data_IF_938173685760
#
_entry.id   IF_938173685760
#
_cell.length_a   1.000
_cell.length_b   1.000
_cell.length_c   1.000
_cell.angle_alpha   90.00
_cell.angle_beta   90.00
_cell.angle_gamma   90.00
#
_symmetry.space_group_name_H-M   'P 1'
#
loop_
_entity.id
_entity.type
_entity.pdbx_description
1 polymer ?
#
# COMPACT_ATOMS: atom_id res chain seq x y z
N UNK A 1 16.99 -13.88 26.61
CA UNK A 1 17.64 -14.82 28.34
C UNK A 1 16.97 -13.84 29.12
N UNK A 2 16.01 -14.20 30.15
CA UNK A 2 15.36 -13.66 31.16
C UNK A 2 16.50 -14.02 32.29
N UNK A 3 16.85 -12.93 33.08
CA UNK A 3 17.74 -12.96 34.39
C UNK A 3 16.73 -13.00 35.50
N UNK A 4 15.64 -13.48 35.35
CA UNK A 4 15.00 -13.68 36.90
C UNK A 4 13.61 -14.49 36.10
N UNK A 5 12.90 -15.07 36.86
CA UNK A 5 12.17 -16.32 36.86
C UNK A 5 10.71 -15.19 36.08
N UNK A 6 10.38 -15.81 35.40
CA UNK A 6 8.97 -15.19 34.33
C UNK A 6 7.85 -16.08 34.34
N UNK A 7 6.84 -16.26 35.07
CA UNK A 7 5.64 -16.68 34.98
C UNK A 7 5.64 -17.60 33.13
N UNK A 8 4.73 -18.65 33.19
CA UNK A 8 4.73 -19.23 32.07
C UNK A 8 3.31 -18.18 31.31
N UNK A 9 2.30 -17.93 31.91
CA UNK A 9 1.10 -17.22 31.68
C UNK A 9 2.03 -15.52 31.42
N UNK A 10 2.97 -15.25 31.65
CA UNK A 10 3.72 -13.84 31.27
C UNK A 10 4.53 -14.36 30.05
N UNK A 11 5.24 -15.45 30.07
CA UNK A 11 6.20 -15.91 28.85
C UNK A 11 5.03 -16.02 28.09
N UNK A 12 3.63 -16.22 27.57
CA UNK A 12 2.51 -16.78 26.75
C UNK A 12 2.44 -15.62 26.22
N UNK A 13 2.36 -14.35 26.76
CA UNK A 13 2.07 -12.90 26.06
C UNK A 13 3.19 -12.50 25.31
N UNK A 14 4.44 -13.19 25.06
CA UNK A 14 5.30 -12.31 24.71
C UNK A 14 5.37 -12.60 23.14
N UNK A 15 5.85 -11.36 22.14
CA UNK A 15 5.76 -11.58 21.07
C UNK A 15 6.38 -12.90 20.19
N UNK A 16 7.37 -13.43 21.04
CA UNK A 16 8.39 -14.46 20.84
C UNK A 16 7.48 -15.66 20.58
N UNK A 17 6.84 -15.79 21.78
CA UNK A 17 5.41 -16.68 21.64
C UNK A 17 4.40 -17.12 21.39
N UNK A 18 4.25 -16.02 20.83
CA UNK A 18 2.40 -15.38 20.30
C UNK A 18 2.98 -15.93 18.26
N UNK A 19 1.92 -16.33 17.97
CA UNK A 19 1.56 -16.60 16.28
C UNK A 19 0.67 -17.95 16.19
N UNK A 20 0.49 -18.35 14.94
CA UNK A 20 -0.36 -19.08 14.51
C UNK A 20 0.81 -20.39 14.46
N UNK A 21 0.40 -21.56 14.92
CA UNK A 21 1.57 -22.85 15.16
C UNK A 21 0.88 -23.83 14.17
N UNK A 22 0.01 -23.93 13.98
CA UNK A 22 -1.08 -24.59 13.48
C UNK A 22 -1.47 -24.21 11.47
N UNK A 23 -0.40 -24.89 10.73
CA UNK A 23 -0.54 -24.71 9.32
C UNK A 23 -1.79 -24.68 8.39
N UNK A 24 -2.70 -25.48 8.83
CA UNK A 24 -4.32 -26.01 8.31
C UNK A 24 -4.96 -24.36 9.06
N UNK A 25 -4.75 -23.81 10.01
CA UNK A 25 -5.45 -22.68 10.91
C UNK A 25 -5.22 -21.51 10.01
N UNK A 26 -3.98 -21.54 9.89
CA UNK A 26 -2.99 -20.35 9.30
C UNK A 26 -4.15 -20.33 7.83
N UNK A 27 -3.71 -21.27 7.19
CA UNK A 27 -4.68 -21.58 5.71
C UNK A 27 -5.99 -21.21 5.79
N UNK A 28 -7.12 -21.61 6.61
CA UNK A 28 -7.95 -21.26 6.73
C UNK A 28 -8.21 -19.45 7.38
N UNK A 29 -7.15 -18.99 7.98
CA UNK A 29 -7.27 -17.43 7.83
C UNK A 29 -6.76 -16.81 7.07
N UNK A 30 -5.71 -17.10 6.26
CA UNK A 30 -5.53 -16.49 4.50
C UNK A 30 -6.90 -16.52 3.86
N UNK A 31 -7.74 -17.67 3.41
CA UNK A 31 -9.09 -17.50 3.16
C UNK A 31 -10.00 -16.96 4.06
N UNK A 32 -9.87 -16.76 5.12
CA UNK A 32 -11.00 -15.85 5.86
C UNK A 32 -10.63 -14.26 5.72
N UNK A 33 -9.67 -14.08 5.17
CA UNK A 33 -8.94 -12.97 4.71
C UNK A 33 -9.39 -12.26 3.53
N UNK A 34 -9.01 -13.37 2.39
CA UNK A 34 -9.46 -12.88 0.99
C UNK A 34 -11.51 -12.50 1.06
N UNK A 35 -12.18 -13.13 1.96
CA UNK A 35 -13.50 -13.05 1.75
C UNK A 35 -13.49 -11.66 3.16
N UNK A 36 -12.46 -11.07 2.81
CA UNK A 36 -12.88 -9.77 4.27
C UNK A 36 -13.69 -10.16 5.23
N UNK A 37 -13.33 -11.10 5.76
CA UNK A 37 -14.01 -11.86 7.31
C UNK A 37 -13.72 -10.35 8.42
N UNK A 38 -14.72 -10.41 9.04
CA UNK A 38 -14.57 -9.35 10.42
C UNK A 38 -13.00 -9.45 11.43
N UNK A 39 -12.57 -8.88 11.53
CA UNK A 39 -11.19 -9.12 12.66
C UNK A 39 -12.00 -10.14 13.66
N UNK A 40 -13.36 -9.49 14.61
CA UNK A 40 -13.66 -10.39 15.54
C UNK A 40 -13.70 -11.87 15.56
N UNK A 41 -14.04 -12.39 13.95
CA UNK A 41 -14.54 -13.55 13.29
C UNK A 41 -13.18 -14.54 13.30
N UNK A 42 -12.36 -13.96 13.18
CA UNK A 42 -10.88 -14.13 12.81
C UNK A 42 -10.51 -14.53 14.06
N UNK A 43 -10.16 -13.69 15.04
CA UNK A 43 -9.95 -13.64 16.19
C UNK A 43 -10.41 -14.79 17.09
N UNK A 44 -11.67 -14.75 17.15
CA UNK A 44 -12.53 -16.09 17.65
C UNK A 44 -12.56 -17.32 17.12
N UNK A 45 -11.85 -17.71 16.09
CA UNK A 45 -11.34 -18.89 15.13
C UNK A 45 -10.77 -19.22 15.44
N UNK A 46 -9.32 -18.12 15.90
CA UNK A 46 -7.76 -18.43 16.34
C UNK A 46 -8.51 -18.87 17.72
N UNK A 47 -8.77 -18.67 18.77
CA UNK A 47 -8.76 -18.81 20.22
C UNK A 47 -9.66 -20.31 19.91
N UNK A 48 -10.60 -20.56 19.36
CA UNK A 48 -11.25 -21.81 19.59
C UNK A 48 -10.15 -22.99 18.49
N UNK A 49 -9.07 -22.66 18.53
CA UNK A 49 -8.09 -23.38 17.83
C UNK A 49 -6.61 -23.51 18.12
N UNK A 50 -7.06 -22.78 19.74
CA UNK A 50 -5.81 -23.14 20.64
C UNK A 50 -4.47 -22.26 20.40
N UNK A 51 -4.88 -21.07 19.12
CA UNK A 51 -3.78 -20.38 18.28
C UNK A 51 -2.97 -19.56 19.90
N UNK A 52 -1.77 -19.11 20.11
CA UNK A 52 -1.80 -18.11 21.02
C UNK A 52 -1.48 -16.83 20.62
N UNK A 53 -2.63 -15.79 20.42
CA UNK A 53 -2.28 -15.40 19.53
C UNK A 53 -3.23 -13.99 21.06
N UNK A 54 -2.88 -12.60 20.39
CA UNK A 54 -3.99 -11.75 20.81
C UNK A 54 -4.48 -10.43 19.68
N UNK A 55 -5.60 -9.69 20.06
CA UNK A 55 -6.04 -8.51 19.03
C UNK A 55 -5.22 -8.16 17.85
N UNK A 56 -3.73 -7.68 18.63
CA UNK A 56 -3.08 -6.79 17.83
C UNK A 56 -2.11 -8.27 16.71
N UNK A 57 -2.12 -9.24 16.79
CA UNK A 57 -2.15 -10.19 15.81
C UNK A 57 -2.57 -10.06 14.57
N UNK A 58 -3.71 -10.01 14.83
CA UNK A 58 -4.93 -10.37 14.06
C UNK A 58 -4.67 -8.79 13.00
N UNK A 59 -5.06 -7.25 13.59
CA UNK A 59 -4.74 -6.46 13.34
C UNK A 59 -3.01 -6.37 12.28
N UNK A 60 -2.19 -6.85 12.68
CA UNK A 60 -0.97 -7.03 11.77
C UNK A 60 -1.45 -8.44 10.31
N UNK A 61 -1.44 -9.15 10.84
CA UNK A 61 -1.73 -10.15 9.76
C UNK A 61 -2.93 -9.80 8.91
N UNK A 62 -3.94 -8.67 9.04
CA UNK A 62 -5.36 -8.22 8.17
C UNK A 62 -4.20 -7.21 7.20
N UNK A 63 -3.44 -6.31 8.40
CA UNK A 63 -2.69 -5.55 7.89
C UNK A 63 -1.56 -5.84 6.57
N UNK A 64 -0.93 -6.52 7.00
CA UNK A 64 0.21 -7.61 6.00
C UNK A 64 -0.70 -8.39 4.99
N UNK A 65 -1.53 -8.82 5.07
CA UNK A 65 -2.66 -9.47 3.54
C UNK A 65 -2.75 -8.20 2.90
N UNK A 66 -3.68 -7.14 3.59
CA UNK A 66 -3.44 -5.61 2.71
C UNK A 66 -2.99 -5.23 1.99
N UNK A 67 -1.46 -5.30 2.72
CA UNK A 67 -0.48 -4.35 2.17
C UNK A 67 0.20 -5.94 0.81
N UNK A 68 0.17 -7.00 0.96
CA UNK A 68 0.43 -7.89 0.21
C UNK A 68 -0.76 -7.91 -1.21
N UNK A 69 -2.05 -8.09 -0.48
CA UNK A 69 -3.23 -7.86 -2.20
C UNK A 69 -2.71 -6.48 -2.75
N UNK A 70 -2.37 -5.43 -1.99
CA UNK A 70 -1.86 -4.06 -2.42
C UNK A 70 -0.83 -4.21 -2.99
N UNK A 71 0.22 -5.09 -2.97
CA UNK A 71 1.34 -5.81 -3.46
C UNK A 71 0.95 -6.67 -5.15
N UNK A 72 -0.20 -6.95 -5.05
CA UNK A 72 -0.94 -7.45 -6.81
C UNK A 72 -1.03 -5.63 -7.13
N UNK A 73 -0.03 -5.92 -8.47
CA UNK A 73 0.50 -4.42 -8.86
C UNK A 73 -0.11 -3.39 -9.57
N UNK A 74 -0.66 -2.71 -8.72
CA UNK A 74 -1.25 -1.52 -9.44
C UNK A 74 -0.20 -0.62 -10.42
N UNK A 75 0.53 -1.18 -11.03
CA UNK A 75 1.73 -0.13 -11.28
C UNK A 75 1.61 -1.12 -13.24
N UNK A 76 0.92 -1.39 -13.40
CA UNK A 76 0.52 -1.94 -14.87
C UNK A 76 -0.44 -1.00 -15.26
N UNK A 77 -1.67 -0.90 -13.96
CA UNK A 77 -2.82 0.00 -14.30
C UNK A 77 -2.30 1.35 -14.33
N UNK A 78 -1.49 2.12 -13.87
CA UNK A 78 -0.85 3.06 -14.03
C UNK A 78 -0.17 3.67 -15.23
N UNK A 79 0.28 2.40 -15.58
CA UNK A 79 1.41 2.58 -16.83
C UNK A 79 0.50 2.86 -17.99
N UNK A 80 -0.63 2.26 -17.93
CA UNK A 80 -1.94 2.01 -19.16
C UNK A 80 -2.65 3.29 -18.91
N UNK A 81 -2.41 3.91 -17.67
CA UNK A 81 -3.44 5.35 -17.38
C UNK A 81 -2.25 6.40 -18.62
N UNK A 82 -1.33 6.32 -17.83
CA UNK A 82 -0.05 7.02 -18.61
C UNK A 82 -0.08 7.05 -19.83
N UNK A 83 0.18 5.87 -20.61
CA UNK A 83 0.02 5.75 -21.93
C UNK A 83 -0.82 5.91 -22.48
N UNK A 84 -2.67 5.76 -22.02
CA UNK A 84 -3.75 6.36 -22.33
C UNK A 84 -3.50 8.11 -22.45
N UNK A 85 -2.42 8.62 -21.18
CA UNK A 85 -2.63 10.22 -21.72
C UNK A 85 -1.84 10.40 -22.75
N UNK A 86 -0.48 9.95 -23.02
CA UNK A 86 0.46 10.26 -24.04
C UNK A 86 -0.37 10.08 -25.43
N UNK A 87 -1.20 8.83 -25.36
CA UNK A 87 -1.92 8.67 -26.91
C UNK A 87 -3.17 10.10 -26.87
N UNK A 88 -3.81 10.68 -25.91
CA UNK A 88 -4.72 11.44 -26.10
C UNK A 88 -4.39 12.52 -26.91
N UNK A 89 -3.26 12.81 -27.13
CA UNK A 89 -2.69 14.03 -27.81
C UNK A 89 -0.99 13.94 -28.41
N UNK A 90 -0.62 14.10 -29.77
CA UNK A 90 0.78 13.87 -29.32
C UNK A 90 1.71 14.76 -29.16
N UNK A 91 1.13 15.88 -28.14
CA UNK A 91 1.74 17.32 -27.50
C UNK A 91 1.48 16.93 -25.76
N UNK A 92 0.93 16.09 -25.47
CA UNK A 92 0.78 15.67 -24.25
C UNK A 92 2.17 15.00 -23.80
N UNK A 93 2.57 15.22 -22.79
CA UNK A 93 4.01 14.75 -22.42
C UNK A 93 3.89 14.11 -20.49
N UNK A 94 3.83 12.92 -20.38
CA UNK A 94 4.29 12.59 -19.29
C UNK A 94 5.92 12.12 -18.94
N UNK A 95 5.96 11.64 -17.67
CA UNK A 95 7.34 11.59 -16.99
C UNK A 95 7.70 10.41 -15.79
N UNK A 96 7.92 9.60 -15.20
CA UNK A 96 8.07 9.05 -14.24
C UNK A 96 9.22 8.87 -13.63
N UNK A 97 9.36 9.22 -12.30
CA UNK A 97 11.18 9.22 -11.80
C UNK A 97 10.67 8.67 -10.68
N UNK A 98 11.64 7.59 -10.59
CA UNK A 98 11.77 6.14 -9.80
C UNK A 98 12.79 6.51 -8.48
N UNK A 99 12.78 6.12 -7.41
CA UNK A 99 13.82 6.47 -6.80
C UNK A 99 14.94 5.59 -6.19
N UNK A 100 15.41 5.62 -5.75
CA UNK A 100 17.20 4.97 -5.82
C UNK A 100 16.81 3.34 -4.90
N UNK A 101 15.56 2.97 -4.57
CA UNK A 101 14.55 2.06 -4.11
C UNK A 101 14.45 1.02 -5.18
N UNK A 102 14.21 2.10 -6.63
CA UNK A 102 12.94 1.61 -7.62
C UNK A 102 11.77 1.62 -7.40
N UNK A 103 11.34 2.46 -6.24
CA UNK A 103 9.64 2.69 -6.34
C UNK A 103 9.07 3.44 -7.48
N UNK A 104 8.03 4.18 -7.67
CA UNK A 104 7.99 4.82 -8.50
C UNK A 104 7.50 6.14 -7.53
N UNK A 105 8.87 7.37 -7.86
CA UNK A 105 9.06 8.62 -6.71
C UNK A 105 8.13 9.46 -7.12
N UNK A 106 7.67 9.98 -8.20
CA UNK A 106 6.88 11.36 -8.72
C UNK A 106 6.89 10.98 -10.20
N UNK A 107 5.22 11.03 -10.71
CA UNK A 107 4.87 11.24 -12.09
C UNK A 107 4.54 12.63 -12.46
N UNK A 108 5.09 13.26 -13.41
CA UNK A 108 4.81 14.57 -14.37
C UNK A 108 3.85 14.19 -15.08
N UNK A 109 2.70 15.49 -15.30
CA UNK A 109 1.71 14.90 -16.17
C UNK A 109 1.66 16.87 -17.02
N UNK A 110 1.77 16.46 -18.11
CA UNK A 110 1.66 18.05 -18.93
C UNK A 110 0.79 18.09 -20.48
N UNK A 111 -0.58 18.19 -20.39
CA UNK A 111 -1.23 18.44 -21.42
C UNK A 111 -0.92 19.41 -22.62
N UNK A 112 -1.24 18.85 -24.04
CA UNK A 112 -1.03 19.99 -24.70
C UNK A 112 -1.68 21.17 -24.70
N UNK A 113 -2.98 21.34 -24.29
CA UNK A 113 -3.03 22.90 -24.08
C UNK A 113 -2.59 23.44 -22.63
N UNK A 114 -1.48 22.77 -21.31
CA UNK A 114 -0.79 23.66 -20.70
C UNK A 114 -0.08 24.21 -21.43
N UNK A 115 0.92 23.36 -22.33
CA UNK A 115 2.21 23.42 -22.63
C UNK A 115 2.15 24.73 -24.36
N UNK A 116 0.34 24.64 -24.43
CA UNK A 116 0.62 26.15 -25.62
C UNK A 116 0.26 27.24 -24.77
N UNK A 117 -0.57 27.08 -23.51
CA UNK A 117 -0.80 27.89 -22.62
C UNK A 117 0.54 29.39 -22.04
N UNK A 118 1.51 28.17 -22.00
CA UNK A 118 2.85 28.69 -21.25
C UNK A 118 3.44 28.92 -22.57
N UNK A 119 3.84 28.77 -23.66
CA UNK A 119 4.51 29.21 -24.63
C UNK A 119 3.98 30.23 -25.04
N UNK A 120 2.58 30.69 -24.79
CA UNK A 120 2.10 31.75 -24.94
C UNK A 120 2.12 32.90 -23.82
N UNK A 121 2.56 32.35 -22.69
CA UNK A 121 2.52 33.48 -21.51
C UNK A 121 3.43 32.83 -20.76
N UNK A 122 4.96 32.74 -21.04
CA UNK A 122 6.12 32.03 -20.54
C UNK A 122 6.26 32.83 -18.54
N UNK A 123 6.12 33.67 -18.58
CA UNK A 123 5.66 34.35 -17.64
C UNK A 123 5.03 33.84 -16.27
N UNK A 124 4.27 32.97 -16.72
CA UNK A 124 3.33 32.54 -15.37
C UNK A 124 3.48 30.85 -15.88
N UNK A 125 3.90 30.43 -14.68
CA UNK A 125 4.07 28.95 -14.04
C UNK A 125 3.12 28.65 -13.40
N UNK A 126 1.96 27.68 -13.40
CA UNK A 126 1.31 27.32 -12.10
C UNK A 126 1.51 25.78 -12.28
N UNK A 127 1.83 25.23 -10.84
CA UNK A 127 1.61 23.85 -10.16
C UNK A 127 1.04 23.83 -9.35
N UNK A 128 0.59 22.77 -9.86
CA UNK A 128 -0.50 22.13 -8.70
C UNK A 128 0.01 21.06 -8.01
N UNK A 129 0.19 20.94 -6.81
CA UNK A 129 0.73 19.91 -6.16
C UNK A 129 -0.03 19.06 -5.39
N UNK A 130 -0.78 18.01 -5.59
CA UNK A 130 -1.90 17.48 -4.93
C UNK A 130 -0.98 16.30 -4.04
N UNK A 131 -1.23 15.92 -2.78
CA UNK A 131 -0.40 15.20 -1.63
C UNK A 131 -1.50 14.67 -1.27
N UNK A 132 -1.52 13.44 -1.09
CA UNK A 132 -1.91 12.09 -0.30
C UNK A 132 -3.34 11.80 -0.62
N UNK A 133 -3.61 11.98 -2.07
CA UNK A 133 -4.32 11.37 -3.08
C UNK A 133 -4.64 10.34 -3.94
N UNK A 134 -3.75 9.45 -3.65
CA UNK A 134 -3.78 8.52 -3.67
C UNK A 134 -2.70 7.43 -2.79
N UNK A 135 -3.06 5.52 -2.52
CA UNK A 135 -3.14 4.88 -1.74
C UNK A 135 -1.56 4.68 -0.75
N UNK A 136 -0.71 5.49 -2.59
CA UNK A 136 0.51 5.71 -2.55
C UNK A 136 1.17 6.71 -1.82
N UNK A 137 0.69 7.56 -1.72
CA UNK A 137 1.03 8.43 -1.81
C UNK A 137 2.05 9.29 -2.46
N UNK A 138 1.90 9.18 -4.09
CA UNK A 138 2.43 9.76 -5.14
C UNK A 138 2.49 11.33 -4.69
N UNK A 139 2.98 12.35 -4.76
CA UNK A 139 3.59 13.60 -5.31
C UNK A 139 2.51 13.94 -6.99
N UNK A 140 2.00 14.10 -6.95
CA UNK A 140 1.49 14.29 -7.92
C UNK A 140 1.13 15.77 -8.55
N UNK A 141 2.51 16.20 -9.45
CA UNK A 141 2.23 17.48 -10.02
C UNK A 141 1.71 17.90 -11.24
N UNK A 142 1.10 18.64 -11.36
CA UNK A 142 0.86 19.06 -12.55
C UNK A 142 1.15 19.99 -13.00
N UNK A 143 2.10 20.33 -13.74
CA UNK A 143 2.79 21.45 -14.39
C UNK A 143 1.91 22.33 -15.51
N UNK A 144 1.98 23.67 -15.28
CA UNK A 144 1.68 24.31 -16.54
C UNK A 144 3.11 25.19 -17.00
N UNK A 145 3.89 24.44 -17.95
CA UNK A 145 4.90 24.99 -18.48
C UNK A 145 4.73 25.06 -20.14
#
# INVERSE_FOLDING_TARGET
MHNHDVSAAAYATYPTSRGVENVLVGARVEGMFAVGAKRSRIYDYLLEHDQNVIQVDVDNMVREHASSVSAVDDNEGTAREIATFSASDPENVSSVAETDTGETGVISLATAHMRRIYGRFSEVLLVDSSHKTNRYNYQLLTLWP
#
